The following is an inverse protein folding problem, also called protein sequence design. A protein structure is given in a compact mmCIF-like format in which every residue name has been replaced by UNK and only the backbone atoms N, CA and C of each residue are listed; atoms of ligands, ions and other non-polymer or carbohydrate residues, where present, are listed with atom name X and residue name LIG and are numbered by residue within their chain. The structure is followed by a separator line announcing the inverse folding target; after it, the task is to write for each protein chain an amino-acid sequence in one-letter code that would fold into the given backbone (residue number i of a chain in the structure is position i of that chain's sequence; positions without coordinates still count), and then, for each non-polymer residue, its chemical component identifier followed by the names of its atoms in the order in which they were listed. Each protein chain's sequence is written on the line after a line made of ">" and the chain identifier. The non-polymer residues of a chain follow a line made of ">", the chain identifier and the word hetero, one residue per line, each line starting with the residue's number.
data_IF_414175649588
#
_entry.id   IF_414175649588
#
_cell.length_a   1.000
_cell.length_b   1.000
_cell.length_c   1.000
_cell.angle_alpha   90.00
_cell.angle_beta   90.00
_cell.angle_gamma   90.00
#
_symmetry.space_group_name_H-M   'P 1'
#
loop_
_entity.id
_entity.type
_entity.pdbx_description
1 polymer ?
#
# COMPACT_ATOMS: atom_id res chain seq x y z
N UNK A 1 -6.20 -14.38 -1.14
CA UNK A 1 -5.13 -13.92 -1.88
C UNK A 1 -5.82 -12.90 -2.60
N UNK A 2 -5.46 -11.36 -2.05
CA UNK A 2 -6.01 -9.91 -2.87
C UNK A 2 -5.30 -9.49 -4.06
N UNK A 3 -6.09 -8.98 -4.70
CA UNK A 3 -5.26 -8.83 -6.22
C UNK A 3 -4.62 -7.64 -5.72
N UNK A 4 -3.69 -6.85 -6.47
CA UNK A 4 -3.03 -6.20 -6.81
C UNK A 4 -3.96 -4.65 -7.29
N UNK A 5 -4.44 -5.65 -8.34
CA UNK A 5 -5.59 -4.33 -8.97
C UNK A 5 -6.40 -3.74 -8.51
N UNK A 6 -7.37 -4.06 -7.41
CA UNK A 6 -7.98 -4.22 -6.88
C UNK A 6 -7.62 -3.07 -5.75
N UNK A 7 -6.30 -3.42 -5.17
CA UNK A 7 -5.88 -2.06 -4.10
C UNK A 7 -5.66 -0.83 -5.32
N UNK A 8 -5.02 -0.81 -6.02
CA UNK A 8 -4.79 -0.39 -7.72
C UNK A 8 -6.07 0.56 -7.67
N UNK A 9 -7.13 -0.06 -7.65
CA UNK A 9 -8.03 0.11 -8.10
C UNK A 9 -8.98 1.64 -6.75
N UNK A 10 -8.82 1.08 -5.68
CA UNK A 10 -9.32 1.57 -4.30
C UNK A 10 -8.73 2.98 -4.21
N UNK A 11 -7.69 2.96 -4.36
CA UNK A 11 -6.44 4.19 -4.82
C UNK A 11 -6.61 5.33 -5.72
N UNK A 12 -7.08 4.29 -7.07
CA UNK A 12 -7.67 5.69 -7.62
C UNK A 12 -9.04 6.21 -7.45
N UNK A 13 -9.93 5.21 -7.12
CA UNK A 13 -10.83 5.55 -6.33
C UNK A 13 -11.35 7.09 -5.49
N UNK A 14 -10.11 6.94 -4.66
CA UNK A 14 -9.86 7.56 -3.47
C UNK A 14 -9.39 8.89 -3.75
N UNK A 15 -9.42 8.95 -5.64
CA UNK A 15 -8.42 10.36 -5.94
C UNK A 15 -6.87 10.26 -6.16
N UNK A 16 -6.45 9.30 -5.81
CA UNK A 16 -5.32 9.30 -4.78
C UNK A 16 -4.09 8.94 -6.62
N UNK A 17 -3.39 10.21 -7.00
CA UNK A 17 -1.79 9.47 -7.94
C UNK A 17 -1.51 8.49 -8.00
N UNK A 18 -1.73 7.27 -9.16
CA UNK A 18 -0.78 6.32 -9.25
C UNK A 18 0.50 6.92 -9.64
N UNK A 19 1.27 6.55 -8.43
CA UNK A 19 3.02 6.61 -8.82
C UNK A 19 4.06 5.32 -9.06
N UNK A 20 4.68 5.14 -8.87
CA UNK A 20 5.96 3.66 -8.96
C UNK A 20 5.80 3.58 -7.63
N UNK A 21 5.85 4.22 -6.72
CA UNK A 21 6.32 4.15 -5.20
C UNK A 21 4.80 3.40 -4.91
N UNK A 22 3.96 3.91 -5.58
CA UNK A 22 2.63 3.66 -4.39
C UNK A 22 2.23 2.03 -5.19
N UNK A 23 2.45 2.08 -6.60
CA UNK A 23 2.44 0.90 -7.15
C UNK A 23 2.96 -0.41 -5.88
N UNK A 24 4.20 0.24 -5.66
CA UNK A 24 5.66 -1.14 -4.64
C UNK A 24 4.34 -1.80 -3.82
N UNK A 25 3.67 0.02 -2.85
CA UNK A 25 3.02 -0.09 -1.57
C UNK A 25 1.78 -0.92 -1.60
N UNK A 26 1.41 -1.38 -2.83
CA UNK A 26 0.28 -1.98 -3.54
C UNK A 26 0.52 -3.53 -3.55
N UNK A 27 1.35 -3.61 -4.25
CA UNK A 27 2.06 -4.97 -4.62
C UNK A 27 2.37 -5.66 -2.92
N UNK A 28 2.85 -4.89 -2.36
CA UNK A 28 3.32 -5.34 -0.66
C UNK A 28 2.16 -5.75 -0.12
N UNK A 29 0.80 -4.93 0.15
CA UNK A 29 -0.38 -5.14 0.69
C UNK A 29 -1.28 -6.70 0.28
N UNK A 30 -0.81 -6.23 -1.48
CA UNK A 30 -1.71 -7.78 -2.00
C UNK A 30 -0.48 -8.86 -1.16
N UNK A 31 0.42 -8.98 -1.65
CA UNK A 31 1.45 -9.81 -1.36
C UNK A 31 1.33 -10.58 0.17
N UNK A 32 1.33 -9.43 1.08
CA UNK A 32 1.37 -9.62 2.52
C UNK A 32 -0.34 -9.56 3.31
N UNK A 33 -0.93 -9.89 2.67
CA UNK A 33 -2.48 -10.10 3.28
C UNK A 33 -2.34 -10.30 4.43
N UNK A 34 -2.87 -9.46 5.62
CA UNK A 34 -3.47 -9.49 6.85
C UNK A 34 -1.57 -8.99 7.52
N UNK A 35 -0.62 -8.81 7.02
CA UNK A 35 0.16 -8.30 7.70
C UNK A 35 -0.28 -7.06 8.57
N UNK A 36 1.08 -6.54 9.63
CA UNK A 36 0.36 -5.12 10.26
C UNK A 36 1.00 -4.17 9.57
N UNK A 37 0.24 -2.90 9.62
CA UNK A 37 0.52 -1.72 9.22
C UNK A 37 2.29 -1.43 9.69
N UNK A 38 2.92 -2.18 10.58
CA UNK A 38 4.27 -1.94 11.20
C UNK A 38 5.13 -2.93 10.33
N UNK A 39 4.68 -4.35 9.50
CA UNK A 39 5.27 -4.87 8.76
C UNK A 39 5.17 -4.60 7.37
N UNK A 40 3.88 -3.68 6.83
CA UNK A 40 4.06 -3.65 5.69
C UNK A 40 5.01 -2.35 5.06
N UNK A 41 5.20 -1.48 6.68
CA UNK A 41 6.03 -0.23 6.43
C UNK A 41 8.04 -0.87 6.44
N UNK A 42 8.02 -2.29 7.37
CA UNK A 42 9.23 -2.66 7.05
C UNK A 42 9.56 -3.16 5.62
N UNK A 43 8.76 -3.77 4.96
CA UNK A 43 9.23 -4.43 3.99
C UNK A 43 9.08 -3.91 2.57
N UNK A 44 8.35 -2.36 2.71
CA UNK A 44 8.34 -1.59 1.76
C UNK A 44 9.49 -0.94 1.96
N UNK A 45 9.99 -0.70 3.15
CA UNK A 45 11.08 0.53 3.31
C UNK A 45 12.80 -0.87 2.43
N UNK A 46 12.38 -2.30 3.04
CA UNK A 46 13.62 -2.72 1.76
C UNK A 46 13.29 -2.96 0.76
N UNK A 47 12.08 -2.82 0.50
CA UNK A 47 12.16 -3.16 -1.22
C UNK A 47 12.29 -1.81 -1.97
N UNK A 48 11.91 -0.17 -1.16
CA UNK A 48 12.34 0.96 -1.38
C UNK A 48 12.08 1.94 -0.58
N UNK A 49 13.95 1.86 -0.06
CA UNK A 49 13.96 3.05 0.85
C UNK A 49 13.89 4.41 0.52
N UNK A 50 13.11 4.74 -0.55
CA UNK A 50 12.91 6.16 -1.04
C UNK A 50 11.18 6.57 -0.33
N UNK A 51 10.69 4.96 -0.17
CA UNK A 51 9.03 5.46 0.81
C UNK A 51 9.18 5.48 2.22
N UNK A 52 8.98 6.89 2.84
CA UNK A 52 8.56 6.65 4.14
C UNK A 52 7.56 6.33 4.86
N UNK A 53 7.45 5.62 5.75
CA UNK A 53 6.35 5.42 6.79
C UNK A 53 5.19 5.61 6.76
N UNK A 54 5.21 7.77 6.81
CA UNK A 54 4.19 8.31 6.53
C UNK A 54 3.41 8.11 5.55
N UNK A 55 4.28 7.60 4.14
CA UNK A 55 3.61 7.83 3.11
C UNK A 55 2.40 6.52 3.20
N UNK A 56 3.17 5.52 3.47
CA UNK A 56 2.43 3.45 3.78
C UNK A 56 1.05 4.46 4.12
N UNK A 57 1.37 4.97 6.09
CA UNK A 57 0.58 5.07 6.78
C UNK A 57 -0.69 5.75 5.86
N UNK A 58 -0.20 6.85 5.45
CA UNK A 58 -1.25 7.50 4.78
C UNK A 58 -2.23 6.59 3.71
N UNK A 59 -1.26 6.29 3.05
CA UNK A 59 -2.24 5.44 1.77
C UNK A 59 -3.33 4.44 2.57
N UNK A 60 -2.68 3.52 4.04
CA UNK A 60 -3.65 2.13 4.45
C UNK A 60 -4.84 3.16 5.13
N UNK A 61 -4.95 4.15 5.91
CA UNK A 61 -5.38 4.81 6.91
C UNK A 61 -6.87 5.86 5.78
N UNK A 62 -6.19 6.15 4.62
CA UNK A 62 -6.92 7.31 3.76
C UNK A 62 -7.80 6.09 2.21
N UNK A 63 -7.13 5.25 2.49
CA UNK A 63 -7.77 4.54 0.99
C UNK A 63 -7.83 3.02 0.79
N UNK A 64 -7.80 2.69 1.95
CA UNK A 64 -7.50 1.23 1.77
C UNK A 64 -7.71 0.14 3.06
N UNK A 65 -8.92 1.21 4.22
CA UNK A 65 -9.41 0.85 5.54
C UNK A 65 -10.62 -0.29 4.99
N UNK A 66 -10.91 -0.68 4.45
CA UNK A 66 -11.53 -1.76 4.50
C UNK A 66 -10.98 -3.19 3.99
N UNK A 67 -9.94 -3.21 3.54
CA UNK A 67 -8.61 -3.77 3.17
C UNK A 67 -8.10 -4.38 4.46
N UNK A 68 -7.65 -4.04 5.63
CA UNK A 68 -6.95 -5.04 6.68
C UNK A 68 -8.27 -4.48 7.69
#
# INVERSE_FOLDING_TARGET
>A
MMNNEQIVEALKESGMRITRQRMIVADVIAENDGASCKDICCIVRGKDPSVGVATVYRMINNNVKDVF
#
